data_IF_974056193537
#
_entry.id   IF_974056193537
#
_cell.length_a   1.000
_cell.length_b   1.000
_cell.length_c   1.000
_cell.angle_alpha   90.00
_cell.angle_beta   90.00
_cell.angle_gamma   90.00
#
_symmetry.space_group_name_H-M   'P 1'
#
loop_
_entity.id
_entity.type
_entity.pdbx_description
1 polymer ?
#
# COMPACT_ATOMS: atom_id res chain seq x y z
N UNK A 1 0.40 -18.53 5.47
CA UNK A 1 -0.87 -18.61 5.52
C UNK A 1 -1.66 -17.84 6.62
N UNK A 2 -2.77 -17.40 6.52
CA UNK A 2 -3.32 -16.46 7.56
C UNK A 2 -4.04 -17.46 8.35
N UNK A 3 -3.53 -17.58 9.60
CA UNK A 3 -3.55 -18.22 10.73
C UNK A 3 -4.73 -18.00 11.63
N UNK A 4 -5.82 -16.86 10.98
CA UNK A 4 -6.69 -16.55 11.80
C UNK A 4 -8.06 -16.54 10.74
N UNK A 5 -8.21 -16.83 9.84
CA UNK A 5 -9.11 -17.47 8.99
C UNK A 5 -10.32 -16.45 8.18
N UNK A 6 -8.95 -15.04 8.41
CA UNK A 6 -9.17 -13.32 7.42
C UNK A 6 -9.42 -14.21 6.26
N UNK A 7 -10.13 -13.96 5.35
CA UNK A 7 -10.52 -13.44 3.86
C UNK A 7 -9.50 -11.87 3.72
N UNK A 8 -8.62 -11.67 2.56
CA UNK A 8 -8.33 -10.50 2.38
C UNK A 8 -8.65 -10.27 0.92
N UNK A 9 -9.58 -9.25 0.21
CA UNK A 9 -9.70 -8.47 -1.07
C UNK A 9 -8.54 -7.02 -1.14
N UNK A 10 -7.94 -6.85 -2.04
CA UNK A 10 -7.13 -5.88 -2.45
C UNK A 10 -7.64 -5.36 -3.83
N UNK A 11 -8.69 -4.58 -3.92
CA UNK A 11 -9.77 -3.98 -5.36
C UNK A 11 -8.53 -3.44 -5.12
N UNK A 12 -7.82 -2.78 -6.69
CA UNK A 12 -6.64 -1.75 -7.04
C UNK A 12 -7.35 -0.54 -8.76
N UNK A 13 -8.46 -1.72 -8.91
CA UNK A 13 -8.83 -0.70 -10.03
C UNK A 13 -10.95 -0.84 -9.84
N UNK A 14 -11.38 0.46 -10.80
CA UNK A 14 -12.95 0.88 -10.72
C UNK A 14 -13.13 -0.07 -11.34
N UNK A 15 -13.11 -1.11 -12.01
CA UNK A 15 -13.89 -2.12 -12.99
C UNK A 15 -15.34 -2.38 -11.93
N UNK A 16 -16.38 -2.14 -12.82
CA UNK A 16 -17.33 -2.17 -12.28
C UNK A 16 -17.74 -3.76 -12.32
N UNK A 17 -17.46 -4.57 -12.92
CA UNK A 17 -18.08 -6.12 -13.01
C UNK A 17 -17.43 -6.33 -11.63
N UNK A 18 -15.89 -6.47 -11.13
CA UNK A 18 -15.22 -7.22 -10.96
C UNK A 18 -15.93 -6.73 -9.31
N UNK A 19 -15.83 -4.85 -9.17
CA UNK A 19 -16.42 -4.52 -7.84
C UNK A 19 -17.85 -5.04 -7.36
N UNK A 20 -18.67 -5.29 -8.48
CA UNK A 20 -19.75 -5.74 -8.21
C UNK A 20 -19.90 -7.45 -7.70
N UNK A 21 -19.04 -8.12 -8.57
CA UNK A 21 -18.71 -8.83 -7.90
C UNK A 21 -18.31 -9.80 -6.87
N UNK A 22 -17.62 -8.63 -6.43
CA UNK A 22 -16.55 -8.94 -5.43
C UNK A 22 -17.52 -8.53 -4.04
N UNK A 23 -18.56 -7.54 -4.13
CA UNK A 23 -19.64 -7.06 -3.34
C UNK A 23 -21.09 -8.16 -3.01
N UNK A 24 -20.80 -8.66 -3.81
CA UNK A 24 -21.97 -9.65 -4.09
C UNK A 24 -21.60 -10.95 -3.29
N UNK A 25 -19.93 -11.15 -3.31
CA UNK A 25 -19.11 -12.38 -3.07
C UNK A 25 -18.67 -12.42 -0.96
N UNK A 26 -19.38 -10.96 -0.79
CA UNK A 26 -18.68 -10.83 0.68
C UNK A 26 -20.05 -11.11 1.48
N UNK A 27 -19.79 -11.66 2.86
CA UNK A 27 -20.71 -11.19 3.96
C UNK A 27 -20.01 -10.46 4.43
N UNK A 28 -20.97 -9.05 4.28
CA UNK A 28 -20.74 -7.48 4.79
C UNK A 28 -21.00 -7.57 6.38
N UNK A 29 -21.90 -8.21 6.48
CA UNK A 29 -22.02 -8.37 8.15
C UNK A 29 -20.81 -8.83 8.91
N UNK A 30 -19.73 -9.81 8.40
CA UNK A 30 -18.56 -9.91 8.63
C UNK A 30 -17.25 -9.57 7.94
N UNK A 31 -17.21 -8.70 7.40
CA UNK A 31 -16.35 -7.47 6.61
C UNK A 31 -16.25 -6.15 6.88
N UNK A 32 -14.83 -5.72 7.27
CA UNK A 32 -14.25 -4.77 7.53
C UNK A 32 -13.65 -3.87 6.05
N UNK A 33 -14.17 -2.77 5.46
CA UNK A 33 -13.29 -1.95 4.61
C UNK A 33 -12.41 -0.98 5.30
N UNK A 34 -11.55 -1.30 4.61
CA UNK A 34 -9.85 -0.69 5.01
C UNK A 34 -9.85 0.54 4.22
N UNK A 35 -10.11 1.73 3.91
CA UNK A 35 -9.82 3.08 3.27
C UNK A 35 -9.08 3.46 3.15
N UNK A 36 -7.72 3.84 2.10
CA UNK A 36 -6.14 4.32 2.39
C UNK A 36 -6.16 5.25 1.23
N UNK A 37 -5.95 6.09 1.57
CA UNK A 37 -5.57 6.99 0.87
C UNK A 37 -4.77 8.21 1.68
N UNK A 38 -3.47 8.44 1.52
CA UNK A 38 -2.38 9.26 2.14
C UNK A 38 -3.03 10.32 1.97
N UNK A 39 -3.22 11.57 1.08
CA UNK A 39 -3.81 12.55 0.47
C UNK A 39 -4.96 12.68 1.11
N UNK A 40 -6.02 11.39 0.90
CA UNK A 40 -7.45 11.59 0.75
C UNK A 40 -8.44 12.23 -0.14
N UNK A 41 -7.52 12.36 -0.75
CA UNK A 41 -7.67 13.20 -2.86
C UNK A 41 -8.08 12.10 -3.78
N UNK A 42 -7.42 10.93 -3.70
CA UNK A 42 -7.74 9.64 -4.94
C UNK A 42 -8.83 9.60 -5.01
N UNK A 43 -9.16 9.07 -5.90
CA UNK A 43 -11.03 9.50 -6.75
C UNK A 43 -10.86 8.41 -6.55
N UNK A 44 -10.26 7.15 -7.01
CA UNK A 44 -10.46 5.61 -7.04
C UNK A 44 -10.76 5.24 -5.75
N UNK A 45 -10.06 5.81 -4.75
CA UNK A 45 -10.20 5.34 -3.55
C UNK A 45 -11.52 5.93 -3.12
N UNK A 46 -12.10 7.28 -3.07
CA UNK A 46 -13.18 7.90 -2.60
C UNK A 46 -14.52 6.86 -3.50
N UNK A 47 -14.23 6.82 -4.96
CA UNK A 47 -15.32 5.64 -5.25
C UNK A 47 -15.42 4.39 -5.16
N UNK A 48 -14.26 3.98 -4.93
CA UNK A 48 -14.43 2.23 -3.83
C UNK A 48 -15.52 2.75 -2.52
N UNK A 49 -14.92 3.61 -1.77
CA UNK A 49 -15.82 4.26 -0.75
C UNK A 49 -16.85 4.48 -0.45
N UNK A 50 -17.24 5.15 -1.30
CA UNK A 50 -18.79 5.24 -1.72
C UNK A 50 -19.71 4.28 -1.85
N UNK A 51 -19.12 3.29 -3.01
CA UNK A 51 -19.80 2.23 -3.54
C UNK A 51 -19.40 0.97 -1.78
N UNK A 52 -18.48 0.65 -1.00
CA UNK A 52 -19.00 0.11 0.06
C UNK A 52 -19.68 0.79 1.30
N UNK A 53 -19.71 2.18 1.10
CA UNK A 53 -20.87 2.58 1.94
C UNK A 53 -21.97 2.35 1.44
N UNK A 54 -22.24 2.40 0.27
CA UNK A 54 -23.83 2.17 -0.19
C UNK A 54 -23.96 0.86 0.22
N UNK A 55 -23.67 -0.32 -0.20
CA UNK A 55 -23.92 -1.61 -0.03
C UNK A 55 -24.05 -1.82 1.92
N UNK A 56 -23.56 -1.05 2.43
CA UNK A 56 -23.11 -1.68 4.06
C UNK A 56 -24.76 -0.83 4.30
N UNK A 57 -25.10 0.51 3.58
CA UNK A 57 -26.14 1.32 4.50
C UNK A 57 -27.42 0.00 3.92
N UNK A 58 -27.62 -0.17 2.47
CA UNK A 58 -28.38 -0.80 1.99
C UNK A 58 -28.92 -2.41 2.77
N UNK A 59 -27.82 -2.44 3.12
CA UNK A 59 -28.10 -3.77 4.56
C UNK A 59 -28.47 -3.31 6.15
N UNK A 60 -28.58 -1.96 5.75
CA UNK A 60 -28.48 -1.40 7.22
C UNK A 60 -27.12 -1.59 8.48
N UNK A 61 -25.95 -1.59 8.00
CA UNK A 61 -25.09 -2.10 8.44
C UNK A 61 -24.53 -0.81 8.84
N UNK A 62 -24.05 -0.74 10.06
CA UNK A 62 -23.58 0.00 10.74
C UNK A 62 -21.74 0.43 10.13
N UNK A 63 -21.84 1.88 9.75
CA UNK A 63 -20.58 2.00 8.90
C UNK A 63 -19.28 2.07 9.82
N UNK A 64 -19.56 2.53 11.22
CA UNK A 64 -18.55 2.87 12.30
C UNK A 64 -17.95 1.28 12.68
N UNK A 65 -18.54 0.13 12.11
CA UNK A 65 -18.42 -1.17 12.78
C UNK A 65 -17.69 -1.73 11.35
N UNK A 66 -18.05 -1.32 9.81
CA UNK A 66 -17.50 -1.87 8.72
C UNK A 66 -16.54 -1.17 7.87
N UNK A 67 -15.96 0.23 8.35
CA UNK A 67 -15.02 1.13 7.82
C UNK A 67 -14.25 1.43 9.01
N UNK A 68 -12.71 1.42 8.36
CA UNK A 68 -11.94 2.13 8.92
C UNK A 68 -10.60 3.14 7.89
N UNK A 69 -10.72 4.28 7.71
CA UNK A 69 -9.89 5.04 7.13
C UNK A 69 -8.45 5.46 7.82
N UNK A 70 -7.62 5.31 6.74
CA UNK A 70 -6.44 5.83 7.10
C UNK A 70 -5.86 6.90 6.29
N UNK A 71 -5.87 7.73 6.71
CA UNK A 71 -5.69 9.63 5.99
C UNK A 71 -4.58 10.39 6.72
N UNK A 72 -3.84 11.00 5.93
CA UNK A 72 -3.36 12.28 6.79
C UNK A 72 -4.08 12.98 7.83
N UNK A 73 -3.77 13.70 8.59
CA UNK A 73 -4.58 14.15 9.54
C UNK A 73 -5.05 15.55 9.16
N UNK A 74 -5.12 15.97 7.89
CA UNK A 74 -5.69 17.16 7.05
C UNK A 74 -6.98 17.33 6.67
N UNK A 75 -7.28 18.47 6.01
CA UNK A 75 -8.78 18.58 5.81
C UNK A 75 -8.47 17.84 4.00
N UNK A 76 -9.57 16.95 4.14
CA UNK A 76 -9.59 15.97 2.60
C UNK A 76 -10.94 15.52 2.72
N UNK A 77 -11.22 15.49 1.14
CA UNK A 77 -12.93 14.57 0.81
C UNK A 77 -13.20 13.00 2.04
N UNK A 78 -11.42 12.31 2.31
CA UNK A 78 -11.80 11.05 2.91
C UNK A 78 -11.77 11.24 4.49
N UNK A 79 -11.25 12.77 5.14
CA UNK A 79 -11.30 12.68 6.14
C UNK A 79 -12.86 13.14 6.52
N UNK A 80 -13.23 14.37 5.80
CA UNK A 80 -14.41 14.62 5.79
C UNK A 80 -15.66 13.88 5.28
N UNK A 81 -15.17 12.62 5.04
CA UNK A 81 -15.90 12.14 4.62
C UNK A 81 -16.31 10.98 6.41
N UNK A 82 -15.22 10.44 6.65
CA UNK A 82 -15.58 9.24 7.85
C UNK A 82 -15.37 10.41 8.88
N UNK A 83 -15.33 12.05 9.64
CA UNK A 83 -15.62 12.67 10.07
C UNK A 83 -16.97 12.58 10.60
N UNK A 84 -17.80 12.88 8.77
CA UNK A 84 -19.45 13.11 9.02
C UNK A 84 -19.98 11.78 9.24
N UNK A 85 -19.52 10.61 8.99
CA UNK A 85 -19.99 9.15 9.11
C UNK A 85 -19.62 8.71 10.66
N UNK A 86 -18.82 9.50 11.78
CA UNK A 86 -18.22 8.68 12.45
C UNK A 86 -17.01 7.63 12.42
N UNK A 87 -16.75 7.79 11.40
CA UNK A 87 -16.17 6.56 10.85
C UNK A 87 -14.45 6.66 11.59
N UNK A 88 -13.94 5.73 12.21
CA UNK A 88 -12.57 6.00 13.06
C UNK A 88 -11.72 6.09 12.08
N UNK A 89 -10.74 7.41 12.34
CA UNK A 89 -9.85 7.34 11.43
C UNK A 89 -8.35 6.75 12.36
N UNK A 90 -7.30 6.44 11.37
CA UNK A 90 -5.84 6.10 11.85
C UNK A 90 -4.90 7.22 10.94
N UNK A 91 -4.28 7.93 11.57
CA UNK A 91 -3.31 9.00 11.23
C UNK A 91 -2.27 8.13 10.33
N UNK A 92 -2.14 8.89 8.66
CA UNK A 92 -1.24 8.44 7.98
C UNK A 92 0.09 9.41 8.20
N UNK A 93 1.43 9.05 8.33
CA UNK A 93 2.80 10.04 8.75
C UNK A 93 2.57 11.04 7.69
N UNK A 94 2.81 12.09 7.81
CA UNK A 94 2.66 13.57 7.18
C UNK A 94 3.91 13.16 5.78
N UNK A 95 5.15 13.05 6.61
CA UNK A 95 6.42 12.86 5.86
C UNK A 95 6.80 11.39 5.47
N UNK A 96 6.07 10.58 5.37
CA UNK A 96 5.89 9.32 4.48
C UNK A 96 5.39 9.01 3.07
N UNK A 97 6.00 8.81 1.75
CA UNK A 97 5.39 9.20 0.96
C UNK A 97 4.54 7.83 0.71
N UNK A 98 2.93 7.51 -0.35
CA UNK A 98 2.39 6.14 -0.60
C UNK A 98 3.34 5.37 -0.75
N UNK A 99 4.51 5.11 -1.59
CA UNK A 99 5.21 3.88 -2.23
C UNK A 99 6.14 3.46 -1.24
N UNK A 100 6.52 4.61 0.11
CA UNK A 100 7.18 3.66 1.19
C UNK A 100 6.47 3.65 2.50
N UNK A 101 5.14 3.51 2.37
CA UNK A 101 3.98 3.80 3.18
C UNK A 101 4.20 1.67 4.54
N UNK A 102 4.97 1.09 3.53
CA UNK A 102 5.19 -0.61 4.14
C UNK A 102 5.45 -0.51 5.85
N UNK A 103 6.50 0.13 5.89
CA UNK A 103 6.32 0.45 7.82
C UNK A 103 5.96 1.39 8.35
N UNK A 104 4.54 1.46 7.96
CA UNK A 104 3.59 2.97 8.73
C UNK A 104 2.61 1.95 9.11
N UNK A 105 1.73 2.82 9.58
CA UNK A 105 0.14 2.27 9.40
C UNK A 105 -0.61 1.52 8.44
N UNK A 106 -0.30 2.00 7.03
CA UNK A 106 -0.82 1.56 5.93
C UNK A 106 -0.24 -0.12 5.93
N UNK A 107 0.46 -0.27 5.77
CA UNK A 107 1.28 -1.88 6.28
C UNK A 107 1.60 -2.79 7.65
N UNK A 108 1.54 -1.98 8.28
CA UNK A 108 1.47 -2.68 9.14
C UNK A 108 0.07 -2.82 10.33
N UNK A 109 -0.69 -2.00 10.20
CA UNK A 109 -2.27 -2.61 10.90
C UNK A 109 -2.87 -3.96 10.00
N UNK A 110 -2.74 -4.29 8.69
CA UNK A 110 -3.15 -5.44 7.77
C UNK A 110 -2.21 -6.30 8.17
N UNK A 111 -0.73 -5.76 8.27
CA UNK A 111 0.20 -7.37 9.22
C UNK A 111 -0.30 -8.03 10.36
N UNK A 112 -0.38 -6.85 10.74
CA UNK A 112 -0.40 -7.61 12.12
C UNK A 112 -2.05 -8.54 12.43
N UNK A 113 -2.87 -7.84 11.49
CA UNK A 113 -4.42 -8.28 11.47
C UNK A 113 -3.90 -9.94 10.90
N UNK A 114 -3.13 -9.81 10.06
CA UNK A 114 -3.18 -11.34 9.37
C UNK A 114 -1.38 -12.11 10.03
N UNK A 115 -2.07 -11.30 11.71
CA UNK A 115 -1.02 -12.73 12.47
C UNK A 115 0.84 -12.06 12.48
N UNK A 116 1.38 -11.65 11.54
CA UNK A 116 2.78 -10.88 11.38
C UNK A 116 2.69 -9.90 12.66
N UNK A 117 4.15 -10.32 13.49
CA UNK A 117 4.27 -9.22 14.26
C UNK A 117 4.79 -8.02 13.64
N UNK A 118 4.01 -7.12 13.63
CA UNK A 118 4.97 -5.42 13.14
C UNK A 118 6.33 -5.41 13.59
N UNK A 119 6.19 -5.32 15.20
CA UNK A 119 7.53 -5.37 15.69
C UNK A 119 8.58 -5.73 15.27
N UNK A 120 8.66 -6.92 15.00
CA UNK A 120 9.87 -8.06 14.29
C UNK A 120 9.89 -7.13 12.79
N UNK A 121 9.00 -7.19 11.79
CA UNK A 121 9.25 -6.45 10.61
C UNK A 121 10.04 -4.72 10.87
N UNK A 122 9.55 -4.48 11.48
CA UNK A 122 10.61 -2.79 11.79
C UNK A 122 11.54 -3.38 12.05
N UNK A 123 12.22 -4.21 12.84
CA UNK A 123 13.36 -4.59 13.56
C UNK A 123 14.04 -4.73 12.69
N UNK A 124 13.20 -5.48 11.54
CA UNK A 124 14.20 -6.25 10.50
C UNK A 124 14.74 -5.21 9.31
N UNK A 125 13.61 -4.12 9.29
CA UNK A 125 13.75 -3.04 8.36
C UNK A 125 15.06 -2.19 8.96
N UNK A 126 15.32 -1.99 10.41
CA UNK A 126 16.01 -1.11 11.08
C UNK A 126 17.37 -1.77 10.57
N UNK A 127 17.46 -3.19 11.22
CA UNK A 127 18.92 -3.87 11.12
C UNK A 127 19.19 -3.67 9.70
N UNK A 128 18.56 -3.82 8.58
CA UNK A 128 19.19 -2.99 7.10
C UNK A 128 19.81 -1.44 7.07
N UNK A 129 18.75 -0.78 8.03
CA UNK A 129 19.67 0.69 8.07
C UNK A 129 20.81 0.90 9.12
N UNK A 130 20.86 0.38 9.52
CA UNK A 130 21.92 0.00 10.67
C UNK A 130 23.45 -0.48 10.04
N UNK A 131 22.76 -1.52 9.54
CA UNK A 131 24.16 -1.82 8.58
C UNK A 131 24.31 -0.96 7.44
N UNK A 132 23.59 -0.19 6.47
CA UNK A 132 23.87 0.71 5.65
C UNK A 132 24.64 1.94 6.35
N UNK A 133 24.28 2.39 7.53
CA UNK A 133 24.65 3.50 8.37
C UNK A 133 25.89 2.90 8.43
N UNK A 134 26.31 1.80 8.73
CA UNK A 134 27.48 1.47 9.04
C UNK A 134 29.00 1.27 7.91
N UNK A 135 28.34 0.53 6.58
CA UNK A 135 28.75 -0.08 5.24
C UNK A 135 28.86 1.23 4.42
N UNK A 136 28.45 2.13 4.45
CA UNK A 136 28.15 3.48 3.66
C UNK A 136 28.61 3.07 1.99
N UNK A 137 29.25 3.17 1.15
CA UNK A 137 29.67 2.70 0.03
C UNK A 137 29.93 1.09 0.04
N UNK A 138 30.06 0.64 1.35
CA UNK A 138 30.26 -1.09 0.48
C UNK A 138 29.06 -1.68 0.95
N UNK A 139 27.56 -1.14 1.52
CA UNK A 139 26.51 -1.32 1.37
C UNK A 139 26.05 -2.07 0.19
N UNK A 140 25.33 -3.36 0.14
CA UNK A 140 25.25 -4.08 -1.12
C UNK A 140 24.05 -3.03 -2.19
N UNK A 141 23.48 -2.67 -0.94
CA UNK A 141 22.25 -1.87 -2.18
C UNK A 141 23.03 -0.01 -2.76
N UNK A 142 23.90 -0.08 -2.31
CA UNK A 142 24.59 1.38 -2.37
C UNK A 142 25.60 0.87 -3.96
N UNK A 143 26.08 -0.60 -3.72
CA UNK A 143 26.96 -0.96 -4.98
C UNK A 143 25.89 -1.63 -5.74
N UNK A 144 25.19 -1.82 -5.74
CA UNK A 144 23.46 -2.07 -6.46
C UNK A 144 23.37 -0.90 -7.66
N UNK A 145 23.17 -0.21 -6.62
CA UNK A 145 22.83 1.53 -7.47
C UNK A 145 24.01 2.18 -8.01
N UNK A 146 24.91 2.00 -7.44
CA UNK A 146 26.48 2.42 -8.42
C UNK A 146 26.42 1.54 -9.73
N UNK A 147 26.24 0.33 -9.36
CA UNK A 147 26.47 -0.40 -10.73
C UNK A 147 24.98 -0.36 -11.87
N UNK A 148 24.13 0.02 -11.59
CA UNK A 148 22.96 0.34 -12.37
C UNK A 148 22.94 1.64 -12.81
N UNK A 149 23.83 2.43 -12.22
CA UNK A 149 23.65 4.09 -12.71
C UNK A 149 24.99 4.04 -14.00
N UNK A 150 26.02 3.16 -13.48
CA UNK A 150 27.37 2.88 -14.49
C UNK A 150 26.58 2.52 -15.56
N UNK A 151 25.95 1.50 -15.93
CA UNK A 151 25.22 0.85 -16.72
C UNK A 151 24.33 1.57 -17.70
N UNK A 152 23.74 2.44 -16.94
CA UNK A 152 22.91 3.00 -18.17
C UNK A 152 24.04 4.54 -18.36
N UNK A 153 24.90 4.67 -18.16
CA UNK A 153 26.01 6.06 -18.80
C UNK A 153 26.52 4.88 -19.64
N UNK A 154 26.98 3.51 -20.03
CA UNK A 154 26.96 2.96 -21.18
C UNK A 154 25.58 2.77 -22.32
N UNK A 155 24.15 2.95 -22.05
CA UNK A 155 23.37 3.12 -23.02
C UNK A 155 22.52 1.81 -22.30
N UNK A 156 22.65 1.04 -21.07
CA UNK A 156 21.39 -0.13 -20.79
C UNK A 156 20.23 0.97 -20.02
N UNK A 157 19.00 0.80 -21.03
CA UNK A 157 18.02 1.47 -20.46
C UNK A 157 16.97 1.28 -20.17
N UNK A 158 17.26 -0.54 -19.54
CA UNK A 158 16.19 -1.23 -18.78
C UNK A 158 16.67 -2.53 -18.15
N UNK A 159 15.91 -2.58 -17.04
CA UNK A 159 16.24 -3.98 -16.21
C UNK A 159 15.20 -5.07 -16.20
N UNK A 160 15.29 -5.93 -16.11
CA UNK A 160 14.26 -7.43 -15.69
C UNK A 160 14.70 -8.00 -14.31
N UNK A 161 13.72 -7.48 -13.98
CA UNK A 161 13.66 -8.71 -12.38
C UNK A 161 12.93 -10.17 -12.66
N UNK A 162 13.31 -10.65 -12.12
CA UNK A 162 13.04 -12.07 -12.65
C UNK A 162 12.89 -12.61 -11.16
N UNK A 163 11.82 -13.40 -11.08
CA UNK A 163 10.71 -13.24 -9.71
C UNK A 163 10.29 -14.85 -9.89
N UNK A 164 10.74 -15.20 -9.40
CA UNK A 164 10.54 -17.10 -9.27
C UNK A 164 9.62 -17.50 -7.84
N UNK A 165 8.07 -17.83 -8.68
CA UNK A 165 6.84 -17.86 -7.70
C UNK A 165 6.09 -17.03 -7.89
N UNK A 166 4.70 -17.61 -7.44
CA UNK A 166 3.86 -16.46 -7.60
C UNK A 166 3.46 -15.18 -6.47
N UNK A 167 4.20 -16.06 -5.37
CA UNK A 167 4.18 -14.63 -4.14
C UNK A 167 4.70 -14.01 -4.58
N UNK A 168 5.85 -13.74 -5.16
CA UNK A 168 6.85 -12.69 -5.87
C UNK A 168 6.27 -11.45 -6.64
N UNK A 169 4.85 -11.92 -7.55
CA UNK A 169 4.90 -11.06 -8.11
C UNK A 169 4.14 -9.91 -7.70
N UNK A 170 3.22 -9.88 -6.21
CA UNK A 170 2.73 -8.48 -6.00
C UNK A 170 4.36 -7.22 -5.55
N UNK A 171 5.41 -8.13 -5.24
CA UNK A 171 6.70 -7.34 -5.00
C UNK A 171 6.96 -7.30 -6.65
N UNK A 172 7.15 -7.89 -7.52
CA UNK A 172 7.29 -7.09 -8.24
C UNK A 172 6.68 -5.80 -9.02
N UNK A 173 5.17 -5.98 -8.96
CA UNK A 173 4.49 -4.95 -9.11
C UNK A 173 4.84 -3.11 -8.44
N UNK A 174 5.32 -3.59 -7.26
CA UNK A 174 5.53 -2.50 -6.12
C UNK A 174 6.66 -2.21 -6.75
N UNK A 175 7.34 -2.50 -6.66
CA UNK A 175 8.94 -2.35 -7.22
C UNK A 175 8.96 -1.66 -8.53
N UNK A 176 8.07 -2.35 -9.13
CA UNK A 176 7.97 -1.05 -10.40
C UNK A 176 7.65 -0.22 -10.75
N UNK A 177 6.27 0.18 -9.51
CA UNK A 177 6.04 1.47 -9.25
C UNK A 177 6.79 2.34 -8.53
N UNK A 178 7.74 1.93 -7.48
CA UNK A 178 8.08 2.13 -6.45
C UNK A 178 9.65 3.06 -7.26
N UNK A 179 10.04 1.90 -8.29
CA UNK A 179 11.41 2.54 -9.23
C UNK A 179 10.89 4.07 -10.10
N UNK A 180 9.65 3.21 -10.85
CA UNK A 180 9.35 4.64 -11.76
C UNK A 180 9.01 5.70 -11.41
N UNK A 181 8.12 5.99 -9.84
CA UNK A 181 7.67 6.92 -9.18
C UNK A 181 9.19 7.82 -8.33
N UNK A 182 9.97 7.12 -8.54
CA UNK A 182 11.05 7.76 -7.15
C UNK A 182 12.50 8.05 -8.37
N UNK A 183 12.10 7.65 -9.50
CA UNK A 183 13.81 7.69 -10.42
C UNK A 183 13.54 8.04 -11.81
N UNK A 184 12.03 8.32 -12.16
CA UNK A 184 11.67 7.92 -13.83
C UNK A 184 11.37 9.73 -13.61
N UNK A 185 12.12 10.41 -13.80
CA UNK A 185 12.18 12.04 -13.41
C UNK A 185 13.11 12.48 -14.96
N UNK A 186 12.46 13.86 -15.13
CA UNK A 186 12.87 14.90 -16.14
C UNK A 186 13.46 13.82 -17.50
N UNK A 187 13.12 12.42 -17.80
CA UNK A 187 13.42 12.15 -19.05
C UNK A 187 14.70 10.86 -18.71
N UNK A 188 15.03 10.92 -17.48
CA UNK A 188 15.96 10.04 -17.16
C UNK A 188 15.49 8.48 -16.26
N UNK A 189 16.04 7.53 -16.05
CA UNK A 189 15.80 6.52 -15.66
C UNK A 189 15.92 5.22 -16.25
N UNK A 190 15.88 3.88 -15.47
CA UNK A 190 15.50 3.15 -16.59
C UNK A 190 14.50 2.29 -16.18
N UNK A 191 14.09 1.73 -17.54
CA UNK A 191 13.02 1.53 -17.76
C UNK A 191 13.04 0.01 -17.08
N UNK A 192 11.89 -0.40 -16.08
CA UNK A 192 11.63 -1.69 -15.51
C UNK A 192 10.24 -2.43 -15.42
#
# INVERSE_FOLDING_TARGET
>A
MNDKGINWYFPDNLDGQDLKALMGHLDLSATLFLVVSKSGNTMETAIQAAIARHVLEAEGLDLRKHMLVVTQPNQSPLADFAEANRIHQLAHPEHVGGRYAMFSVVGMFPAMLMGVDPRKLRAAGREILDQFMQMGMDHDAVRSAIAMHALQEEGYNAQVMYLYGDKSMVFGAWYRQLWAESVGKQGSGIMT
#
